data_IF_442192714587
#
_entry.id   IF_442192714587
#
_cell.length_a   1.000
_cell.length_b   1.000
_cell.length_c   1.000
_cell.angle_alpha   90.00
_cell.angle_beta   90.00
_cell.angle_gamma   90.00
#
_symmetry.space_group_name_H-M   'P 1'
#
loop_
_entity.id
_entity.type
_entity.pdbx_description
1 polymer ?
#
# COMPACT_ATOMS: atom_id res chain seq x y z
N UNK A 1 9.69 -67.24 -37.92
CA UNK A 1 11.65 -67.23 -38.05
C UNK A 1 11.72 -65.75 -39.58
N UNK A 2 12.80 -64.99 -38.64
CA UNK A 2 12.99 -63.50 -38.93
C UNK A 2 13.49 -63.50 -40.78
N UNK A 3 13.33 -63.08 -41.44
CA UNK A 3 14.03 -62.15 -42.60
C UNK A 3 13.43 -60.66 -42.37
N UNK A 4 14.95 -59.91 -42.45
CA UNK A 4 15.35 -58.46 -42.69
C UNK A 4 15.01 -57.67 -43.51
N UNK A 5 13.70 -56.77 -43.61
CA UNK A 5 14.06 -55.72 -44.92
C UNK A 5 14.72 -54.61 -44.45
N UNK A 6 15.62 -54.29 -45.12
CA UNK A 6 16.51 -53.30 -44.93
C UNK A 6 15.86 -52.17 -45.48
N UNK A 7 15.67 -50.63 -44.65
CA UNK A 7 14.92 -49.86 -45.37
C UNK A 7 15.51 -48.79 -44.83
N UNK A 8 16.10 -48.31 -46.04
CA UNK A 8 16.55 -47.11 -45.92
C UNK A 8 16.01 -45.52 -45.33
N UNK A 9 16.34 -44.95 -43.75
CA UNK A 9 15.69 -44.23 -43.85
C UNK A 9 16.67 -42.78 -44.21
N UNK A 10 16.24 -41.88 -45.12
CA UNK A 10 16.27 -40.61 -45.39
C UNK A 10 16.47 -39.57 -44.45
N UNK A 11 17.35 -39.02 -43.99
CA UNK A 11 16.89 -37.79 -43.14
C UNK A 11 16.99 -36.50 -43.63
N UNK A 12 15.43 -36.64 -43.61
CA UNK A 12 14.91 -35.32 -44.21
C UNK A 12 15.01 -34.14 -42.74
N UNK A 13 16.51 -33.42 -42.42
CA UNK A 13 16.23 -32.23 -41.91
C UNK A 13 15.76 -31.20 -42.05
N UNK A 14 14.38 -30.82 -41.76
CA UNK A 14 13.70 -29.86 -42.05
C UNK A 14 13.93 -28.45 -40.96
N UNK A 15 14.83 -27.99 -41.58
CA UNK A 15 15.06 -26.64 -41.44
C UNK A 15 14.03 -25.67 -40.69
N UNK A 16 13.30 -25.97 -39.41
CA UNK A 16 12.14 -24.90 -39.48
C UNK A 16 12.88 -23.59 -38.70
N UNK A 17 13.32 -22.42 -39.65
CA UNK A 17 13.43 -20.93 -39.41
C UNK A 17 12.39 -20.91 -38.51
N UNK A 18 13.36 -20.83 -36.89
CA UNK A 18 12.48 -19.62 -36.09
C UNK A 18 12.23 -18.33 -36.57
N UNK A 19 11.29 -18.22 -37.39
CA UNK A 19 10.54 -16.34 -37.66
C UNK A 19 10.75 -16.12 -35.88
N UNK A 20 11.53 -15.33 -35.84
CA UNK A 20 11.51 -14.16 -34.77
C UNK A 20 10.10 -13.28 -35.15
N UNK A 21 9.06 -13.86 -34.28
CA UNK A 21 7.66 -12.88 -34.14
C UNK A 21 8.51 -12.01 -33.63
N UNK A 22 8.97 -10.32 -34.27
CA UNK A 22 9.07 -8.88 -33.61
C UNK A 22 7.40 -8.60 -33.53
N UNK A 23 7.73 -9.19 -32.07
CA UNK A 23 6.65 -8.04 -31.20
C UNK A 23 6.65 -6.77 -31.02
N UNK A 24 5.67 -6.26 -32.32
CA UNK A 24 6.13 -5.04 -32.57
C UNK A 24 5.60 -4.51 -31.49
N UNK A 25 6.36 -3.93 -30.38
CA UNK A 25 6.02 -2.91 -29.21
C UNK A 25 5.62 -1.31 -29.93
N UNK A 26 4.28 -1.38 -29.95
CA UNK A 26 4.13 -0.34 -30.55
C UNK A 26 4.15 0.81 -28.92
N UNK A 27 4.90 1.87 -29.46
CA UNK A 27 4.42 2.56 -28.31
C UNK A 27 3.21 2.98 -27.84
N UNK A 28 2.96 3.27 -26.58
CA UNK A 28 1.85 3.45 -26.54
C UNK A 28 1.88 5.24 -26.49
N UNK A 29 0.96 5.22 -27.27
CA UNK A 29 0.43 6.70 -27.81
C UNK A 29 0.00 7.52 -26.35
N UNK A 30 0.71 8.77 -26.28
CA UNK A 30 0.23 9.42 -24.96
C UNK A 30 -0.69 9.34 -24.32
N UNK A 31 -0.64 8.67 -23.40
CA UNK A 31 -2.06 8.72 -22.30
C UNK A 31 -2.84 7.85 -22.15
N UNK A 32 -3.33 6.84 -22.66
CA UNK A 32 -4.62 6.11 -22.47
C UNK A 32 -4.84 6.21 -20.94
N UNK A 33 -5.30 7.17 -19.68
CA UNK A 33 -5.35 6.13 -18.41
C UNK A 33 -6.61 4.88 -18.74
N UNK A 34 -6.76 4.20 -17.99
CA UNK A 34 -7.79 3.39 -18.19
C UNK A 34 -9.05 3.51 -17.37
N UNK A 35 -10.34 3.62 -18.61
CA UNK A 35 -11.32 3.69 -17.33
C UNK A 35 -12.12 3.50 -16.78
N UNK A 36 -11.02 2.62 -15.77
CA UNK A 36 -11.62 2.06 -14.01
C UNK A 36 -10.80 3.42 -13.66
N UNK A 37 -9.62 3.55 -13.93
CA UNK A 37 -8.86 4.68 -13.03
C UNK A 37 -9.76 5.83 -12.90
N UNK A 38 -10.07 5.81 -14.38
CA UNK A 38 -10.67 7.37 -14.47
C UNK A 38 -12.44 7.62 -12.92
N UNK A 39 -12.87 6.37 -13.66
CA UNK A 39 -14.01 6.71 -12.69
C UNK A 39 -13.61 5.84 -11.13
N UNK A 40 -12.77 5.29 -11.01
CA UNK A 40 -12.46 5.62 -9.64
C UNK A 40 -11.79 6.86 -8.60
N UNK A 41 -11.93 7.70 -10.28
CA UNK A 41 -10.73 9.73 -9.28
C UNK A 41 -11.94 10.29 -9.51
N UNK A 42 -13.21 10.22 -10.16
CA UNK A 42 -13.24 11.58 -11.40
C UNK A 42 -14.52 12.16 -9.44
N UNK A 43 -15.05 11.08 -8.81
CA UNK A 43 -15.82 12.38 -7.61
C UNK A 43 -14.74 13.12 -6.84
N UNK A 44 -13.88 12.43 -6.74
CA UNK A 44 -12.92 12.76 -5.82
C UNK A 44 -11.99 14.57 -6.29
N UNK A 45 -11.61 14.29 -7.54
CA UNK A 45 -11.04 15.11 -8.45
C UNK A 45 -12.10 16.78 -8.87
N UNK A 46 -13.36 16.58 -8.44
CA UNK A 46 -14.43 17.31 -8.16
C UNK A 46 -14.12 18.80 -7.21
N UNK A 47 -13.33 18.61 -6.18
CA UNK A 47 -12.88 19.05 -4.72
C UNK A 47 -11.74 19.18 -4.83
N UNK A 48 -10.54 17.77 -4.96
CA UNK A 48 -9.40 17.76 -5.06
C UNK A 48 -8.80 17.58 -6.46
N UNK A 49 -8.80 18.73 -7.60
CA UNK A 49 -8.68 18.73 -8.63
C UNK A 49 -6.85 19.52 -9.16
N UNK A 50 -5.82 19.77 -7.74
CA UNK A 50 -4.59 19.02 -8.05
C UNK A 50 -3.75 18.27 -7.46
N UNK A 51 -3.03 17.69 -8.23
CA UNK A 51 -2.44 16.16 -8.14
C UNK A 51 -1.02 16.53 -8.97
N UNK A 52 0.25 15.28 -8.02
CA UNK A 52 1.17 15.56 -9.09
C UNK A 52 1.14 14.74 -10.38
N UNK A 53 0.70 13.31 -9.88
CA UNK A 53 0.47 12.17 -10.95
C UNK A 53 -0.81 11.85 -10.67
N UNK A 54 -1.93 11.75 -11.84
CA UNK A 54 -3.53 11.09 -11.91
C UNK A 54 -3.50 9.94 -11.21
N UNK A 55 -2.46 9.50 -11.45
CA UNK A 55 -2.54 7.63 -11.35
C UNK A 55 -2.06 7.84 -9.82
N UNK A 56 -0.88 8.88 -9.21
CA UNK A 56 -0.49 8.77 -8.16
C UNK A 56 1.47 7.96 -7.72
N UNK A 57 1.44 7.83 -9.69
CA UNK A 57 3.03 6.69 -9.68
C UNK A 57 3.20 7.73 -11.42
N UNK A 58 4.60 8.32 -10.97
CA UNK A 58 5.12 8.89 -12.54
C UNK A 58 5.20 7.52 -13.01
N UNK A 59 5.56 6.32 -13.17
CA UNK A 59 5.21 5.00 -13.75
C UNK A 59 4.50 4.86 -14.76
N UNK A 60 4.12 4.97 -15.50
CA UNK A 60 2.54 4.98 -16.51
C UNK A 60 2.04 3.83 -16.87
N UNK A 61 2.96 2.72 -16.47
CA UNK A 61 2.17 1.17 -16.09
C UNK A 61 1.57 0.83 -15.08
N UNK A 62 1.51 1.74 -13.85
CA UNK A 62 0.88 1.74 -12.91
C UNK A 62 -0.59 2.99 -13.35
N UNK A 63 -1.85 2.21 -13.17
CA UNK A 63 -2.70 3.19 -13.37
C UNK A 63 -3.86 3.36 -12.27
N UNK A 64 -3.14 3.12 -11.12
CA UNK A 64 -4.58 3.43 -9.42
C UNK A 64 -4.98 4.49 -10.00
N UNK A 65 -6.49 4.48 -9.40
CA UNK A 65 -7.55 5.74 -8.75
C UNK A 65 -7.28 6.12 -7.54
N UNK A 66 -7.73 7.20 -7.72
CA UNK A 66 -7.49 7.95 -6.00
C UNK A 66 -8.45 7.06 -4.62
N UNK A 67 -9.36 6.23 -5.15
CA UNK A 67 -10.17 5.33 -4.45
C UNK A 67 -9.37 4.06 -3.99
N UNK A 68 -8.43 3.30 -5.18
CA UNK A 68 -7.59 2.29 -5.23
C UNK A 68 -6.52 2.33 -3.77
N UNK A 69 -6.07 3.67 -3.23
CA UNK A 69 -5.31 3.86 -1.72
C UNK A 69 -6.30 4.40 -1.15
N UNK A 70 -7.47 5.57 -1.28
CA UNK A 70 -7.69 6.22 0.16
C UNK A 70 -8.80 5.40 0.59
N UNK A 71 -9.62 4.64 -0.72
CA UNK A 71 -10.94 4.16 -0.38
C UNK A 71 -12.09 5.68 -0.66
N UNK A 72 -12.94 5.87 -0.17
CA UNK A 72 -14.07 6.55 -0.37
C UNK A 72 -15.33 6.45 -1.11
N UNK A 73 -16.29 7.04 -1.68
CA UNK A 73 -17.13 7.16 -2.72
C UNK A 73 -16.54 8.18 -4.03
N UNK A 74 -16.29 7.48 -5.16
CA UNK A 74 -15.89 8.43 -6.51
C UNK A 74 -17.07 8.81 -7.03
N UNK A 75 -18.39 7.81 -6.87
CA UNK A 75 -19.47 8.48 -7.69
C UNK A 75 -19.98 9.23 -7.65
N UNK A 76 -20.19 9.88 -6.13
CA UNK A 76 -20.23 11.45 -5.66
C UNK A 76 -19.70 12.41 -6.59
N UNK A 77 -20.72 13.33 -7.10
CA UNK A 77 -20.03 14.41 -7.43
C UNK A 77 -20.51 15.43 -6.95
N UNK A 78 -19.59 16.72 -7.07
CA UNK A 78 -19.67 17.95 -6.35
C UNK A 78 -19.26 19.34 -7.76
N UNK A 79 -19.32 18.76 -9.20
CA UNK A 79 -18.60 19.83 -10.30
C UNK A 79 -19.06 20.73 -10.04
N UNK A 80 -20.80 21.06 -9.79
CA UNK A 80 -21.46 22.30 -10.18
C UNK A 80 -22.01 22.70 -8.86
N UNK A 81 -21.22 22.25 -7.57
CA UNK A 81 -21.72 22.75 -6.57
C UNK A 81 -20.62 23.87 -5.90
N UNK A 82 -20.95 25.17 -5.48
CA UNK A 82 -19.85 26.09 -5.01
C UNK A 82 -19.94 25.53 -3.57
N UNK A 83 -18.31 25.73 -3.50
CA UNK A 83 -17.91 25.08 -2.17
C UNK A 83 -18.21 25.75 -1.10
N UNK A 84 -18.50 25.36 -0.01
CA UNK A 84 -19.24 25.85 1.71
C UNK A 84 -20.76 25.79 1.24
N UNK A 85 -21.66 25.21 0.25
CA UNK A 85 -22.60 25.20 0.11
C UNK A 85 -23.31 24.15 0.90
N UNK A 86 -24.66 24.27 1.17
CA UNK A 86 -24.96 23.15 1.43
C UNK A 86 -25.11 21.65 0.85
N UNK A 87 -25.28 21.69 -0.30
CA UNK A 87 -25.04 20.76 -1.17
C UNK A 87 -23.58 20.28 -1.31
N UNK A 88 -22.58 20.94 -1.72
CA UNK A 88 -21.40 20.94 -1.54
C UNK A 88 -20.73 20.07 -0.23
N UNK A 89 -21.35 20.44 1.18
CA UNK A 89 -21.26 19.87 2.37
C UNK A 89 -21.52 18.36 2.25
N UNK A 90 -23.07 18.35 1.82
CA UNK A 90 -23.46 16.87 1.61
C UNK A 90 -22.95 16.23 0.67
N UNK A 91 -22.78 16.45 0.01
CA UNK A 91 -21.71 15.51 -0.97
C UNK A 91 -20.41 15.54 -0.75
N UNK A 92 -19.48 16.46 0.05
CA UNK A 92 -18.27 15.94 0.62
C UNK A 92 -18.67 15.06 1.93
N UNK A 93 -19.75 15.03 2.94
CA UNK A 93 -20.05 14.27 3.63
C UNK A 93 -20.04 12.70 3.15
N UNK A 94 -20.63 12.64 1.99
CA UNK A 94 -21.55 11.13 1.81
C UNK A 94 -20.14 10.63 0.40
N UNK A 95 -18.89 11.32 0.15
CA UNK A 95 -18.08 10.69 -0.78
C UNK A 95 -17.07 10.21 0.63
N UNK A 96 -16.61 11.41 1.27
CA UNK A 96 -15.93 11.22 2.62
C UNK A 96 -15.92 9.82 3.37
N UNK A 97 -14.75 9.03 3.67
CA UNK A 97 -14.90 8.02 4.52
C UNK A 97 -15.51 9.00 6.17
N UNK A 98 -16.49 8.55 6.84
CA UNK A 98 -17.12 9.06 8.21
C UNK A 98 -15.58 8.99 9.25
N UNK A 99 -15.44 9.43 10.52
CA UNK A 99 -15.06 8.79 11.83
C UNK A 99 -15.98 8.58 12.66
N UNK A 100 -15.42 7.66 13.19
CA UNK A 100 -15.93 6.95 14.33
C UNK A 100 -16.44 7.91 15.14
N UNK A 101 -15.40 8.62 16.03
CA UNK A 101 -15.96 10.21 16.44
C UNK A 101 -15.78 10.97 16.18
N UNK A 102 -16.72 11.85 15.27
CA UNK A 102 -16.93 13.07 14.93
C UNK A 102 -16.56 14.17 15.88
N UNK A 103 -16.64 13.87 17.36
CA UNK A 103 -16.47 15.24 18.04
C UNK A 103 -14.64 15.25 18.25
N UNK A 104 -13.85 14.32 18.27
CA UNK A 104 -12.17 14.45 17.66
C UNK A 104 -12.26 15.11 16.36
N UNK A 105 -12.74 14.72 15.04
CA UNK A 105 -12.39 15.52 13.86
C UNK A 105 -13.22 16.38 13.27
N UNK A 106 -13.40 17.23 14.38
CA UNK A 106 -14.01 18.65 13.93
C UNK A 106 -14.31 19.44 12.42
N UNK A 107 -12.97 18.89 11.76
CA UNK A 107 -12.75 19.30 10.27
C UNK A 107 -11.45 18.97 9.62
N UNK A 108 -10.64 19.55 8.73
CA UNK A 108 -9.44 19.17 8.26
C UNK A 108 -8.53 19.36 8.74
N UNK A 109 -8.92 20.36 10.17
CA UNK A 109 -7.66 20.21 10.92
C UNK A 109 -7.35 19.08 11.85
N UNK A 110 -5.84 18.08 11.47
CA UNK A 110 -5.44 17.35 12.81
C UNK A 110 -5.59 17.58 13.87
N UNK A 111 -6.38 17.23 14.65
CA UNK A 111 -6.69 17.50 16.38
C UNK A 111 -5.54 17.37 17.10
N UNK A 112 -5.28 18.09 18.24
CA UNK A 112 -4.03 17.89 19.20
C UNK A 112 -3.97 16.41 19.80
N UNK A 113 -2.79 15.48 19.90
CA UNK A 113 -2.49 14.34 20.24
C UNK A 113 -3.38 13.09 19.45
N UNK A 114 -3.83 13.25 17.75
CA UNK A 114 -4.56 12.64 17.51
C UNK A 114 -3.99 11.12 17.15
N UNK A 115 -2.68 11.09 17.33
CA UNK A 115 -1.77 9.53 17.49
C UNK A 115 -2.43 8.12 17.61
N UNK A 116 -2.94 9.07 19.53
CA UNK A 116 -3.90 7.70 20.37
C UNK A 116 -4.87 7.36 20.01
N UNK A 117 -6.11 9.07 19.41
CA UNK A 117 -7.54 8.61 18.99
C UNK A 117 -7.39 7.77 17.64
N UNK A 118 -6.46 8.03 16.65
CA UNK A 118 -6.59 7.48 15.49
C UNK A 118 -6.22 5.42 15.64
N UNK A 119 -6.10 5.13 16.78
CA UNK A 119 -6.10 3.83 17.25
C UNK A 119 -7.75 3.65 17.70
N UNK A 120 -8.21 4.51 18.29
CA UNK A 120 -9.83 3.84 18.61
C UNK A 120 -10.66 4.16 16.78
N UNK A 121 -10.12 4.65 15.61
CA UNK A 121 -10.81 4.58 14.59
C UNK A 121 -10.81 3.46 13.64
N UNK A 122 -11.71 3.44 12.79
CA UNK A 122 -11.71 2.25 11.64
C UNK A 122 -10.99 2.48 10.81
N UNK A 123 -10.16 1.15 10.01
CA UNK A 123 -9.07 0.81 9.29
C UNK A 123 -9.45 1.79 8.36
N UNK A 124 -10.85 1.68 7.92
CA UNK A 124 -11.46 2.66 6.58
C UNK A 124 -10.78 4.29 6.64
N UNK A 125 -11.06 4.59 7.84
CA UNK A 125 -11.10 5.96 8.20
C UNK A 125 -9.60 6.06 8.37
N UNK A 126 -8.76 5.59 8.98
CA UNK A 126 -7.00 5.48 8.85
C UNK A 126 -6.66 5.52 7.26
N UNK A 127 -7.01 4.73 6.47
CA UNK A 127 -6.50 4.60 5.03
C UNK A 127 -6.99 5.66 4.52
N UNK A 128 -8.27 6.28 4.50
CA UNK A 128 -8.69 7.59 4.20
C UNK A 128 -7.56 8.73 4.34
N UNK A 129 -7.76 8.85 5.45
CA UNK A 129 -7.18 9.99 5.89
C UNK A 129 -5.40 9.89 5.77
N UNK A 130 -4.85 8.38 5.68
CA UNK A 130 -3.23 8.06 5.06
C UNK A 130 -3.48 6.83 4.79
N UNK A 131 -2.88 6.75 3.33
CA UNK A 131 -3.11 5.07 2.85
C UNK A 131 -1.39 4.72 3.26
N UNK A 132 -0.57 5.64 3.56
CA UNK A 132 0.69 4.65 3.83
C UNK A 132 0.78 5.20 5.37
N UNK A 133 -0.20 4.85 6.23
CA UNK A 133 -0.09 4.56 7.72
C UNK A 133 0.05 3.06 7.74
N UNK A 134 1.08 2.66 8.61
CA UNK A 134 1.79 1.29 8.73
C UNK A 134 1.27 -0.12 9.17
N UNK A 135 -0.48 0.43 9.81
CA UNK A 135 -1.45 -0.39 9.81
C UNK A 135 -2.14 -0.75 8.29
N UNK A 136 -1.88 0.01 7.65
CA UNK A 136 -2.94 -0.22 6.35
C UNK A 136 -1.99 -0.50 4.77
N UNK A 137 -0.33 -0.16 5.34
CA UNK A 137 -0.14 -0.16 3.82
C UNK A 137 0.25 -1.44 2.82
N UNK A 138 -0.16 -2.87 3.91
CA UNK A 138 -0.03 -4.07 3.44
C UNK A 138 -0.92 -4.20 2.29
N UNK A 139 -2.48 -3.09 2.78
CA UNK A 139 -3.25 -3.38 1.83
C UNK A 139 -3.14 -2.22 0.42
N UNK A 140 -2.78 -0.88 0.90
CA UNK A 140 -2.59 0.09 -0.27
C UNK A 140 -1.67 -0.21 -1.16
N UNK A 141 -0.31 -0.66 -0.22
CA UNK A 141 1.06 -0.40 -0.97
C UNK A 141 1.86 -2.03 -1.36
N UNK A 142 1.36 -2.88 -0.07
CA UNK A 142 1.86 -4.45 -0.68
C UNK A 142 1.53 -5.52 -1.99
N UNK A 143 0.50 -5.12 -2.55
CA UNK A 143 0.30 -5.47 -3.65
C UNK A 143 1.02 -5.32 -4.68
N UNK A 144 2.40 -4.44 -4.43
CA UNK A 144 3.41 -3.94 -5.28
C UNK A 144 4.43 -4.20 -4.66
N UNK A 145 4.84 -2.86 -3.62
CA UNK A 145 5.34 -3.04 -3.01
C UNK A 145 5.96 -4.05 -1.47
N UNK A 146 5.26 -5.55 -1.98
CA UNK A 146 5.07 -6.37 -0.08
C UNK A 146 6.33 -6.56 0.18
N UNK A 147 7.74 -6.39 -0.12
CA UNK A 147 8.96 -6.51 0.37
C UNK A 147 9.25 -5.52 0.99
N UNK A 148 9.47 -4.22 0.34
CA UNK A 148 9.47 -2.96 1.21
C UNK A 148 8.19 -2.84 2.38
N UNK A 149 7.00 -2.85 2.48
CA UNK A 149 6.16 -3.52 3.54
C UNK A 149 6.30 -3.77 4.71
N UNK A 150 7.14 -5.02 4.02
CA UNK A 150 7.50 -6.50 4.78
C UNK A 150 8.57 -5.97 6.03
N UNK A 151 9.35 -4.74 5.48
CA UNK A 151 10.38 -5.07 6.21
C UNK A 151 10.22 -3.59 6.83
N UNK A 152 9.44 -2.59 6.36
CA UNK A 152 9.13 -1.33 6.96
C UNK A 152 8.27 -1.72 8.29
N UNK A 153 7.28 -2.59 8.91
CA UNK A 153 6.33 -3.63 9.69
C UNK A 153 7.39 -3.98 10.73
N UNK A 154 8.70 -4.27 10.24
CA UNK A 154 9.10 -5.02 11.70
C UNK A 154 10.34 -3.92 11.67
N UNK A 155 10.59 -3.00 11.10
CA UNK A 155 11.68 -1.94 11.35
C UNK A 155 11.37 -1.04 12.77
N UNK A 156 12.06 0.04 12.95
CA UNK A 156 11.85 0.60 14.07
C UNK A 156 11.11 1.74 13.90
N UNK A 157 10.47 1.97 12.59
CA UNK A 157 9.39 2.84 12.15
C UNK A 157 8.14 2.76 12.45
N UNK A 158 7.86 1.29 12.72
CA UNK A 158 6.58 0.67 13.18
C UNK A 158 6.88 0.56 14.28
N UNK A 159 7.72 0.64 15.35
CA UNK A 159 7.90 0.18 16.82
C UNK A 159 8.62 1.77 17.60
N UNK A 160 7.96 1.76 19.02
CA UNK A 160 8.57 2.98 19.60
C UNK A 160 9.68 2.39 20.44
N UNK A 161 10.38 1.11 19.88
CA UNK A 161 11.58 -0.07 20.35
C UNK A 161 12.91 1.30 21.36
N UNK A 162 12.71 2.12 20.12
CA UNK A 162 14.44 2.89 20.03
C UNK A 162 13.84 3.95 21.33
N UNK A 163 12.77 4.66 21.76
CA UNK A 163 12.18 5.10 22.58
C UNK A 163 12.31 4.24 24.03
N UNK A 164 11.61 3.59 24.62
CA UNK A 164 11.30 2.87 25.19
C UNK A 164 12.35 2.00 25.88
N UNK A 165 13.32 1.82 24.85
CA UNK A 165 14.63 0.84 25.14
C UNK A 165 15.97 2.12 25.63
N UNK A 166 15.87 3.24 24.92
CA UNK A 166 16.89 4.08 25.21
C UNK A 166 15.98 4.68 26.69
N UNK A 167 15.04 4.84 26.84
CA UNK A 167 14.55 5.37 28.60
C UNK A 167 14.61 4.37 29.37
N UNK A 168 14.40 3.05 29.17
CA UNK A 168 14.81 1.99 30.18
C UNK A 168 15.84 1.76 30.62
N UNK A 169 17.17 1.78 29.39
CA UNK A 169 18.54 1.47 29.80
C UNK A 169 19.17 2.68 30.55
N UNK A 170 18.90 3.85 30.10
CA UNK A 170 19.23 5.16 30.40
C UNK A 170 18.91 5.60 31.85
N UNK A 171 17.98 5.17 32.58
CA UNK A 171 17.33 5.39 33.69
C UNK A 171 17.53 4.04 34.81
N UNK A 172 18.08 3.05 34.46
CA UNK A 172 18.39 1.78 34.76
C UNK A 172 17.11 0.76 35.26
N UNK A 173 16.43 1.02 35.01
CA UNK A 173 15.24 0.49 34.61
C UNK A 173 14.94 -1.33 34.55
N UNK A 174 15.74 -1.59 32.98
CA UNK A 174 16.38 -2.57 32.52
C UNK A 174 17.84 -2.24 32.56
N UNK A 175 18.74 -4.05 32.97
CA UNK A 175 19.97 -3.70 32.91
C UNK A 175 20.78 -4.35 31.68
N UNK A 176 19.82 -4.22 30.45
CA UNK A 176 20.40 -4.67 29.47
C UNK A 176 19.73 -3.87 28.19
N UNK A 177 21.14 -3.99 26.93
CA UNK A 177 21.39 -3.10 25.93
C UNK A 177 19.86 -3.33 24.54
N UNK A 178 19.03 -4.48 24.83
CA UNK A 178 18.37 -5.57 24.45
C UNK A 178 17.15 -4.68 24.65
N UNK A 179 16.73 -3.55 23.25
CA UNK A 179 15.48 -2.84 23.28
C UNK A 179 14.43 -4.15 23.06
N UNK A 180 13.95 -4.57 24.16
CA UNK A 180 12.19 -5.79 23.91
C UNK A 180 11.38 -5.05 24.27
N UNK A 181 11.45 -3.65 24.85
CA UNK A 181 10.00 -3.00 25.11
C UNK A 181 9.41 -1.75 23.99
N UNK A 182 8.50 -1.72 23.63
CA UNK A 182 7.99 -0.89 22.37
C UNK A 182 6.31 -0.53 22.04
N UNK A 183 5.77 0.15 21.65
CA UNK A 183 4.49 -0.44 21.19
C UNK A 183 4.76 -0.14 19.87
N UNK A 184 3.40 -1.22 19.36
CA UNK A 184 3.28 -1.10 18.06
C UNK A 184 1.78 -1.90 17.74
N UNK A 185 1.07 -1.50 16.34
CA UNK A 185 -0.34 -1.55 16.97
C UNK A 185 -0.92 -2.27 15.37
N UNK A 186 -2.30 -2.91 15.52
CA UNK A 186 -2.88 -3.53 14.43
C UNK A 186 -3.59 -2.79 13.64
N UNK A 187 -4.02 -3.32 12.55
CA UNK A 187 -4.88 -2.54 11.47
C UNK A 187 -6.39 -2.46 12.44
N UNK A 188 -6.50 -2.77 13.26
CA UNK A 188 -7.69 -2.73 14.69
C UNK A 188 -7.47 -1.56 15.55
N UNK A 189 -6.17 -1.05 15.65
CA UNK A 189 -5.37 -0.09 16.62
C UNK A 189 -5.18 -0.93 18.27
N UNK A 190 -5.44 -2.38 17.97
CA UNK A 190 -5.13 -2.95 19.28
C UNK A 190 -3.41 -3.24 19.44
N UNK A 191 -3.11 -3.76 20.31
CA UNK A 191 -1.67 -3.46 20.35
C UNK A 191 -0.54 -4.19 19.61
N UNK A 192 0.02 -5.02 19.40
CA UNK A 192 0.55 -6.01 18.65
C UNK A 192 2.05 -6.50 18.97
N UNK A 193 2.62 -7.64 19.51
CA UNK A 193 3.54 -8.11 19.74
C UNK A 193 4.52 -8.29 17.62
N UNK A 194 5.90 -7.96 17.21
CA UNK A 194 6.31 -8.20 16.19
C UNK A 194 7.53 -8.96 16.55
N UNK A 195 7.06 -10.48 16.19
CA UNK A 195 8.31 -11.64 16.23
C UNK A 195 9.41 -11.74 14.75
N UNK A 196 10.38 -12.02 15.00
CA UNK A 196 11.43 -11.87 13.89
C UNK A 196 10.74 -13.31 13.33
N UNK A 197 11.32 -13.34 11.65
CA UNK A 197 10.35 -13.79 10.73
C UNK A 197 11.48 -15.16 10.51
N UNK A 198 11.28 -16.20 10.98
CA UNK A 198 11.48 -17.41 11.11
C UNK A 198 12.39 -17.96 12.15
N UNK A 199 12.79 -19.02 12.11
CA UNK A 199 14.23 -19.93 12.89
C UNK A 199 15.61 -18.58 12.78
N UNK A 200 16.50 -18.19 13.69
CA UNK A 200 17.45 -17.21 13.80
C UNK A 200 18.41 -18.20 12.94
N UNK A 201 18.85 -18.36 11.92
CA UNK A 201 20.58 -18.51 11.42
C UNK A 201 21.56 -18.83 12.18
N UNK A 202 22.44 -19.77 12.07
CA UNK A 202 23.46 -20.05 12.73
C UNK A 202 24.49 -18.51 12.25
N UNK A 203 24.49 -18.14 11.47
CA UNK A 203 25.27 -16.76 11.08
C UNK A 203 24.55 -15.29 11.73
N UNK A 204 22.87 -15.44 11.89
CA UNK A 204 22.52 -14.43 13.11
C UNK A 204 22.69 -14.81 14.64
N UNK A 205 23.11 -15.77 14.73
CA UNK A 205 22.72 -15.93 16.40
C UNK A 205 24.13 -15.50 16.59
N UNK A 206 25.73 -16.02 15.48
CA UNK A 206 26.69 -15.75 16.01
C UNK A 206 26.88 -14.44 15.78
N UNK A 207 25.92 -13.35 15.68
CA UNK A 207 26.31 -11.86 15.27
C UNK A 207 25.54 -11.68 16.47
N UNK A 208 24.51 -12.15 17.57
CA UNK A 208 23.73 -11.92 19.00
C UNK A 208 22.30 -11.27 18.94
N UNK A 209 21.89 -11.94 17.53
CA UNK A 209 20.51 -12.05 17.43
C UNK A 209 19.45 -12.70 18.19
#
# INVERSE_FOLDING_TARGET
MRFKVIGLLALIFSAQSLLAQTVIVTPIADRQIAQAQIEGSRGCQDCHSVTDELTMHKNPAVQLSCTDCHGGDAKIRASNLAPGSTGYETAMQAAHVQPQFPEIWKGSRNPENSYADLLKESWEFVRFMNPGDLRVARTTCGGCHAKIVHAVERSLMTTSAMLWGGAAYNNNILPFKNYILGESYNPDGSAREIHHAGALSAELAARGA
#
